data_IF_046872601504
#
_entry.id   IF_046872601504
#
_cell.length_a   1.000
_cell.length_b   1.000
_cell.length_c   1.000
_cell.angle_alpha   90.00
_cell.angle_beta   90.00
_cell.angle_gamma   90.00
#
_symmetry.space_group_name_H-M   'P 1'
#
loop_
_entity.id
_entity.type
_entity.pdbx_description
1 polymer ?
#
# COMPACT_ATOMS: atom_id res chain seq x y z
N UNK A 1 -23.68 -47.68 -25.05
CA UNK A 1 -22.86 -46.69 -23.90
C UNK A 1 -23.95 -45.04 -24.14
N UNK A 2 -24.52 -44.41 -23.11
CA UNK A 2 -24.90 -43.24 -23.48
C UNK A 2 -23.82 -41.98 -23.31
N UNK A 3 -23.64 -40.99 -23.99
CA UNK A 3 -22.99 -39.95 -24.21
C UNK A 3 -22.84 -39.24 -22.95
N UNK A 4 -21.39 -38.89 -21.94
CA UNK A 4 -21.23 -38.65 -20.73
C UNK A 4 -21.66 -37.05 -20.97
N UNK A 5 -22.40 -36.54 -19.80
CA UNK A 5 -22.51 -35.04 -19.55
C UNK A 5 -21.73 -33.75 -20.20
N UNK A 6 -21.87 -33.25 -20.63
CA UNK A 6 -21.45 -31.93 -21.02
C UNK A 6 -21.01 -31.46 -20.02
N UNK A 7 -19.83 -31.15 -19.91
CA UNK A 7 -19.26 -30.35 -18.62
C UNK A 7 -20.01 -29.07 -18.25
N UNK A 8 -20.47 -29.15 -17.17
CA UNK A 8 -21.63 -27.44 -17.00
C UNK A 8 -20.21 -26.17 -17.19
N UNK A 9 -20.83 -25.15 -17.71
CA UNK A 9 -20.24 -24.02 -17.71
C UNK A 9 -19.49 -23.38 -16.43
N UNK A 10 -18.38 -22.99 -16.39
CA UNK A 10 -17.80 -22.40 -15.39
C UNK A 10 -18.51 -21.37 -14.56
N UNK A 11 -19.09 -21.42 -13.65
CA UNK A 11 -19.83 -20.51 -12.93
C UNK A 11 -19.22 -19.22 -12.80
N UNK A 12 -19.46 -18.30 -13.56
CA UNK A 12 -18.95 -16.72 -13.66
C UNK A 12 -19.84 -15.85 -12.15
N UNK A 13 -19.44 -15.48 -11.61
CA UNK A 13 -19.84 -14.75 -10.59
C UNK A 13 -20.24 -13.96 -11.08
N UNK A 14 -21.45 -13.37 -10.43
CA UNK A 14 -22.25 -11.80 -10.56
C UNK A 14 -21.25 -10.84 -10.23
N UNK A 15 -21.98 -9.58 -10.63
CA UNK A 15 -21.45 -8.54 -10.75
C UNK A 15 -21.03 -8.28 -8.96
N UNK A 16 -22.40 -8.10 -8.17
CA UNK A 16 -22.36 -8.20 -6.95
C UNK A 16 -21.84 -8.98 -6.00
N UNK A 17 -21.58 -9.83 -6.25
CA UNK A 17 -20.44 -10.91 -5.36
C UNK A 17 -18.85 -10.53 -6.36
N UNK A 18 -18.50 -10.20 -7.21
CA UNK A 18 -17.16 -9.83 -7.49
C UNK A 18 -16.87 -8.17 -6.78
N UNK A 19 -17.77 -7.35 -6.53
CA UNK A 19 -17.80 -6.35 -5.72
C UNK A 19 -17.54 -7.05 -4.30
N UNK A 20 -18.12 -7.75 -3.97
CA UNK A 20 -18.00 -8.00 -2.62
C UNK A 20 -16.66 -8.92 -2.22
N UNK A 21 -16.43 -10.13 -2.96
CA UNK A 21 -15.13 -10.54 -3.15
C UNK A 21 -13.86 -9.36 -3.02
N UNK A 22 -13.87 -8.22 -3.96
CA UNK A 22 -13.03 -7.19 -3.70
C UNK A 22 -13.05 -5.96 -2.76
N UNK A 23 -13.74 -6.39 -2.14
CA UNK A 23 -14.48 -5.49 -1.09
C UNK A 23 -13.57 -6.50 0.54
N UNK A 24 -13.74 -7.30 0.43
CA UNK A 24 -12.94 -8.22 1.10
C UNK A 24 -11.79 -8.54 0.96
N UNK A 25 -11.58 -8.61 -0.18
CA UNK A 25 -9.91 -8.69 -0.53
C UNK A 25 -9.50 -6.72 0.45
N UNK A 26 -9.96 -5.88 -0.06
CA UNK A 26 -9.36 -4.60 0.32
C UNK A 26 -9.16 -4.40 1.82
N UNK A 27 -10.19 -5.13 2.44
CA UNK A 27 -9.87 -5.35 4.32
C UNK A 27 -8.97 -6.23 4.39
N UNK A 28 -8.94 -7.35 4.02
CA UNK A 28 -7.83 -8.42 4.28
C UNK A 28 -6.28 -8.03 4.10
N UNK A 29 -6.03 -7.03 2.87
CA UNK A 29 -5.29 -6.81 2.85
C UNK A 29 -4.18 -5.75 3.63
N UNK A 30 -5.52 -4.66 4.15
CA UNK A 30 -5.42 -3.20 5.18
C UNK A 30 -5.10 -3.85 6.26
N UNK A 31 -6.06 -5.20 6.97
CA UNK A 31 -5.57 -5.55 8.17
C UNK A 31 -4.34 -6.45 8.49
N UNK A 32 -3.86 -7.28 7.07
CA UNK A 32 -2.38 -7.88 6.76
C UNK A 32 -1.33 -6.74 7.19
N UNK A 33 -1.86 -5.62 6.07
CA UNK A 33 -0.58 -4.52 6.45
C UNK A 33 -0.59 -3.96 7.69
N UNK A 34 -1.70 -3.60 8.57
CA UNK A 34 -1.77 -3.13 9.87
C UNK A 34 -1.04 -3.80 10.75
N UNK A 35 -1.30 -5.00 10.83
CA UNK A 35 -0.09 -6.18 11.79
C UNK A 35 1.00 -6.59 11.34
N UNK A 36 1.40 -6.45 10.08
CA UNK A 36 2.81 -6.31 9.91
C UNK A 36 3.55 -5.05 10.43
N UNK A 37 2.99 -4.20 10.59
CA UNK A 37 3.63 -2.93 11.20
C UNK A 37 3.83 -2.64 12.61
N UNK A 38 2.77 -3.43 13.32
CA UNK A 38 2.91 -3.53 14.80
C UNK A 38 3.63 -5.04 15.28
N UNK A 39 4.32 -5.73 14.18
CA UNK A 39 5.35 -6.67 14.41
C UNK A 39 6.17 -6.74 15.16
N UNK A 40 7.13 -7.56 15.95
CA UNK A 40 8.16 -7.06 16.43
C UNK A 40 9.65 -6.77 15.47
N UNK A 41 9.31 -7.06 14.62
CA UNK A 41 10.36 -7.54 13.48
C UNK A 41 9.41 -7.29 12.27
N UNK A 42 8.99 -5.69 11.73
CA UNK A 42 8.29 -5.07 10.91
C UNK A 42 9.13 -5.59 9.55
N UNK A 43 8.24 -6.45 8.45
CA UNK A 43 8.64 -6.86 6.52
C UNK A 43 7.90 -5.37 6.27
N UNK A 44 8.85 -4.75 5.77
CA UNK A 44 8.44 -2.92 5.11
C UNK A 44 8.31 -4.05 3.57
N UNK A 45 8.57 -4.57 3.20
CA UNK A 45 8.52 -5.02 1.83
C UNK A 45 6.92 -6.13 2.19
N UNK A 46 6.96 -6.62 2.53
CA UNK A 46 5.07 -6.97 2.71
C UNK A 46 4.07 -6.27 3.09
N UNK A 47 4.32 -4.74 4.06
CA UNK A 47 3.73 -4.11 3.80
C UNK A 47 3.40 -3.17 2.94
N UNK A 48 4.56 -2.57 2.04
CA UNK A 48 4.22 -2.00 0.74
C UNK A 48 3.64 -3.13 -0.42
N UNK A 49 3.56 -4.34 -0.25
CA UNK A 49 3.07 -5.22 -1.64
C UNK A 49 1.57 -4.91 -1.21
N UNK A 50 0.85 -5.29 0.34
CA UNK A 50 -0.47 -5.25 0.56
C UNK A 50 -0.76 -4.19 0.18
N UNK A 51 -0.54 -2.81 0.82
CA UNK A 51 -1.22 -1.70 0.06
C UNK A 51 -1.10 -1.43 -0.97
N UNK A 52 -0.07 -1.42 -1.68
CA UNK A 52 -0.21 -1.75 -3.35
C UNK A 52 -1.70 -2.15 -3.81
N UNK A 53 -1.79 -3.60 -3.40
CA UNK A 53 -2.93 -4.31 -4.01
C UNK A 53 -3.97 -3.44 -3.34
N UNK A 54 -4.20 -2.89 -2.56
CA UNK A 54 -5.14 -2.45 -2.03
C UNK A 54 -5.49 -0.95 -3.23
N UNK A 55 -4.38 -0.38 -3.10
CA UNK A 55 -4.25 0.90 -3.90
C UNK A 55 -4.86 0.62 -5.63
N UNK A 56 -4.71 -0.65 -5.93
CA UNK A 56 -4.91 -0.75 -7.33
C UNK A 56 -6.36 -1.04 -7.52
N UNK A 57 -7.49 -1.22 -6.35
CA UNK A 57 -8.52 -1.46 -6.26
C UNK A 57 -9.31 0.24 -5.99
N UNK A 58 -8.54 0.73 -5.00
CA UNK A 58 -9.05 1.70 -4.59
C UNK A 58 -7.94 3.39 -4.31
N UNK A 59 -7.42 3.44 -5.60
CA UNK A 59 -6.36 4.41 -5.59
C UNK A 59 -6.17 5.38 -4.36
N UNK A 60 -7.53 5.69 -3.81
CA UNK A 60 -7.07 6.93 -2.64
C UNK A 60 -7.42 6.52 -1.27
N UNK A 61 -7.38 5.33 -0.64
CA UNK A 61 -7.83 4.55 0.19
C UNK A 61 -6.47 5.23 1.15
N UNK A 62 -6.78 5.85 2.11
CA UNK A 62 -6.03 6.39 2.68
C UNK A 62 -5.27 6.16 3.87
N UNK A 63 -5.51 4.51 4.30
CA UNK A 63 -4.55 3.77 5.06
C UNK A 63 -3.55 3.02 4.14
N UNK A 64 -3.62 2.38 3.13
CA UNK A 64 -2.90 1.96 1.85
C UNK A 64 -1.92 3.15 1.37
N UNK A 65 -2.59 4.50 1.29
CA UNK A 65 -0.86 5.56 1.05
C UNK A 65 0.00 5.57 2.31
N UNK A 66 -0.82 6.00 3.60
CA UNK A 66 -0.28 6.33 4.73
C UNK A 66 0.99 5.55 4.64
N UNK A 67 0.18 3.71 4.83
CA UNK A 67 0.99 2.91 4.71
C UNK A 67 2.13 2.38 4.09
N UNK A 68 1.89 2.85 2.89
CA UNK A 68 2.73 2.54 1.52
C UNK A 68 3.78 3.79 1.97
N UNK A 69 3.91 4.67 2.11
CA UNK A 69 4.51 5.90 2.64
C UNK A 69 5.88 5.61 3.48
N UNK A 70 4.78 5.15 4.48
CA UNK A 70 6.09 4.94 6.02
C UNK A 70 6.44 3.59 4.94
N UNK A 71 6.16 2.30 4.65
CA UNK A 71 6.81 1.16 3.97
C UNK A 71 8.12 1.77 3.35
N UNK A 72 8.00 2.52 1.87
CA UNK A 72 9.17 2.99 1.34
C UNK A 72 9.81 4.13 2.17
N UNK A 73 9.71 4.12 3.02
CA UNK A 73 10.62 5.01 3.83
C UNK A 73 12.00 4.20 4.91
N UNK A 74 10.69 3.22 5.37
CA UNK A 74 11.70 2.14 5.84
C UNK A 74 12.48 1.40 4.89
N UNK A 75 12.07 1.15 3.75
CA UNK A 75 12.86 0.77 2.58
C UNK A 75 14.03 1.29 2.17
N UNK A 76 14.03 3.18 2.34
CA UNK A 76 14.93 3.82 1.94
C UNK A 76 14.62 4.39 0.35
N UNK A 77 13.71 4.19 -0.45
CA UNK A 77 13.16 4.52 -1.12
C UNK A 77 11.84 5.97 -0.74
N UNK A 78 13.19 7.23 -0.68
CA UNK A 78 12.19 8.19 -0.29
C UNK A 78 11.36 8.99 -0.98
N UNK A 79 11.95 8.89 -2.29
CA UNK A 79 10.94 9.40 -3.64
C UNK A 79 9.59 8.78 -3.31
N UNK A 80 9.50 7.92 -3.48
CA UNK A 80 8.17 6.78 -3.34
C UNK A 80 7.68 7.36 -1.72
N UNK A 81 8.21 7.31 -0.94
CA UNK A 81 7.91 7.61 0.43
C UNK A 81 7.10 8.69 0.18
N UNK A 82 7.86 10.12 0.03
CA UNK A 82 7.12 11.33 -0.29
C UNK A 82 6.06 11.38 -1.21
N UNK A 83 6.13 10.39 -1.96
CA UNK A 83 4.63 10.67 -3.04
C UNK A 83 4.01 10.34 -2.84
N UNK A 84 3.96 9.32 -1.89
CA UNK A 84 2.47 8.26 -1.17
C UNK A 84 1.94 8.99 0.58
N UNK A 85 2.95 9.39 1.03
CA UNK A 85 2.53 10.47 1.90
C UNK A 85 1.99 11.89 1.70
N UNK A 86 2.29 12.30 0.48
CA UNK A 86 2.01 13.94 0.34
C UNK A 86 0.03 13.53 0.02
N UNK A 87 -0.09 12.16 -1.05
CA UNK A 87 -1.45 11.75 -1.58
C UNK A 87 -1.90 11.34 -0.12
N UNK A 88 -1.75 10.94 0.87
CA UNK A 88 -2.19 10.87 2.04
C UNK A 88 -2.76 12.19 2.91
N UNK A 89 -1.82 12.84 2.79
CA UNK A 89 -1.87 14.18 3.67
C UNK A 89 -2.83 15.12 2.29
N UNK A 90 -2.72 15.04 0.79
CA UNK A 90 -3.99 15.38 0.26
C UNK A 90 -5.49 15.16 0.98
N UNK A 91 -5.52 14.01 1.46
CA UNK A 91 -6.86 13.42 2.22
C UNK A 91 -7.27 13.68 3.70
N UNK A 92 -6.15 14.01 4.12
CA UNK A 92 -6.27 14.31 5.68
C UNK A 92 -4.94 14.87 5.91
N UNK A 93 -5.09 16.62 5.92
CA UNK A 93 -4.55 17.50 5.48
C UNK A 93 -3.90 17.46 7.41
N UNK A 94 -4.42 17.34 8.23
CA UNK A 94 -4.26 17.17 9.76
C UNK A 94 -3.64 16.15 10.31
N UNK A 95 -3.73 14.59 9.68
CA UNK A 95 -2.91 13.96 10.22
C UNK A 95 -1.47 14.29 10.72
N UNK A 96 -1.13 13.76 12.06
CA UNK A 96 -0.02 14.52 12.65
C UNK A 96 1.15 13.25 12.18
N UNK A 97 0.59 11.97 11.89
CA UNK A 97 1.65 10.96 11.87
C UNK A 97 2.33 11.23 10.24
N UNK A 98 1.21 11.34 9.67
CA UNK A 98 1.55 11.79 7.40
C UNK A 98 2.53 13.03 8.02
N UNK A 99 1.93 14.08 8.34
CA UNK A 99 2.91 15.13 8.95
C UNK A 99 4.81 14.88 9.08
N UNK A 100 4.09 14.04 9.98
CA UNK A 100 5.94 13.48 10.91
C UNK A 100 6.42 12.89 9.83
N UNK A 101 6.25 12.03 9.12
CA UNK A 101 6.60 11.22 7.90
C UNK A 101 7.10 11.59 7.03
N UNK A 102 6.59 12.92 6.64
CA UNK A 102 6.90 13.75 5.24
C UNK A 102 8.19 14.38 5.87
N UNK A 103 8.31 14.93 7.01
CA UNK A 103 9.08 15.48 7.50
C UNK A 103 10.10 14.95 7.45
N UNK A 104 10.20 13.43 8.31
CA UNK A 104 11.83 12.75 8.46
C UNK A 104 11.97 12.41 6.82
N UNK A 105 11.00 12.47 5.50
CA UNK A 105 11.24 11.50 5.04
C UNK A 105 12.17 12.65 3.63
N UNK A 106 11.82 14.00 3.84
CA UNK A 106 12.64 15.49 3.74
C UNK A 106 13.73 15.41 3.61
N UNK A 107 14.18 15.41 5.29
CA UNK A 107 15.32 15.40 6.01
C UNK A 107 16.65 14.49 5.77
N UNK A 108 15.68 13.00 5.61
CA UNK A 108 16.20 12.14 4.69
C UNK A 108 17.15 11.81 3.15
N UNK A 109 15.98 12.65 2.12
CA UNK A 109 16.58 13.51 1.06
C UNK A 109 17.68 14.04 0.88
N UNK A 110 17.34 15.12 1.73
CA UNK A 110 18.23 16.44 1.69
C UNK A 110 19.43 15.91 1.87
N UNK A 111 19.72 14.76 3.02
CA UNK A 111 20.69 14.51 2.95
C UNK A 111 21.68 13.42 1.83
N UNK A 112 20.88 12.89 1.69
CA UNK A 112 21.42 12.04 0.40
C UNK A 112 22.13 12.76 -0.28
N UNK A 113 20.98 14.07 -0.84
CA UNK A 113 21.49 15.20 -2.00
C UNK A 113 23.10 15.60 -1.57
N UNK A 114 23.23 16.08 -0.18
CA UNK A 114 23.86 16.31 -0.16
C UNK A 114 25.56 15.61 -0.17
N UNK A 115 25.34 14.32 0.24
CA UNK A 115 26.52 13.30 0.36
C UNK A 115 26.92 13.33 -1.17
N UNK A 116 26.00 13.38 -2.23
CA UNK A 116 25.81 13.00 -3.70
C UNK A 116 26.86 14.31 -4.04
N UNK A 117 26.74 15.33 -3.91
CA UNK A 117 27.38 16.69 -3.70
C UNK A 117 28.75 16.44 -3.48
N UNK A 118 29.07 15.85 -2.05
CA UNK A 118 30.27 16.07 -1.81
C UNK A 118 31.24 15.31 -2.44
N UNK A 119 30.80 13.90 -2.90
CA UNK A 119 31.53 12.81 -3.51
C UNK A 119 31.71 13.24 -4.83
N UNK A 120 31.76 14.12 -5.67
CA UNK A 120 31.94 14.53 -6.83
C UNK A 120 33.12 15.72 -6.65
#
# INVERSE_FOLDING_TARGET
PAPAPAPSPPHKLTLEERKAVEGIEIECYNSLAACLLQAELVNYERVKEYCLKVLKKERDNFKALYRSGVAYYHLGDYDKALHYLKEARDRQPTDTNVIRYIQLTEMKLSRCLQKEKESL
#
